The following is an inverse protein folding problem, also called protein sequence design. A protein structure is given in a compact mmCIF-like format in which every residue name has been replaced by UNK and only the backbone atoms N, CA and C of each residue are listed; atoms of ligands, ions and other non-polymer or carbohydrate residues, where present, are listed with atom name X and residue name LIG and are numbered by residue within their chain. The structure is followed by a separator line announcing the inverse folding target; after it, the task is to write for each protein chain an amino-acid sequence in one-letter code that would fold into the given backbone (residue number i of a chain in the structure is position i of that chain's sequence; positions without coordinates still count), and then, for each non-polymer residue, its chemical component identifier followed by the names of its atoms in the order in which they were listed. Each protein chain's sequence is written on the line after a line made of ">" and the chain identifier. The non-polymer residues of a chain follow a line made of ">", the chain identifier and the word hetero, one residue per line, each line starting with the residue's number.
data_IF_484853540095
#
_entry.id   IF_484853540095
#
_cell.length_a   1.000
_cell.length_b   1.000
_cell.length_c   1.000
_cell.angle_alpha   90.00
_cell.angle_beta   90.00
_cell.angle_gamma   90.00
#
_symmetry.space_group_name_H-M   'P 1'
#
loop_
_entity.id
_entity.type
_entity.pdbx_description
1 polymer ?
#
# COMPACT_ATOMS: atom_id res chain seq x y z
N UNK A 1 -10.09 15.12 11.88
CA UNK A 1 -9.37 14.01 11.68
C UNK A 1 -9.75 13.87 10.28
N UNK A 2 -8.40 13.42 9.95
CA UNK A 2 -8.11 12.51 8.17
C UNK A 2 -7.90 11.14 8.05
N UNK A 3 -8.82 10.35 7.42
CA UNK A 3 -8.55 9.53 7.80
C UNK A 3 -8.06 8.64 6.06
N UNK A 4 -6.82 8.04 6.25
CA UNK A 4 -6.23 7.68 4.93
C UNK A 4 -6.73 5.98 4.47
N UNK A 5 -6.86 5.28 3.21
CA UNK A 5 -6.42 3.93 2.92
C UNK A 5 -5.26 4.33 2.65
N UNK A 6 -4.81 3.09 3.31
CA UNK A 6 -3.26 2.46 2.80
C UNK A 6 -2.93 1.61 2.01
N UNK A 7 -2.00 0.89 1.75
CA UNK A 7 -1.57 0.10 1.00
C UNK A 7 -2.36 -1.39 1.37
N UNK A 8 -2.09 -1.44 2.36
CA UNK A 8 -2.40 -2.89 3.24
C UNK A 8 -3.91 -3.21 2.49
N UNK A 9 -4.56 -2.16 3.23
CA UNK A 9 -6.44 -1.93 2.62
C UNK A 9 -7.07 -2.49 1.20
N UNK A 10 -6.16 -1.44 0.55
CA UNK A 10 -6.61 -1.50 -0.68
C UNK A 10 -6.17 -3.16 -1.59
N UNK A 11 -5.20 -3.38 -0.90
CA UNK A 11 -4.89 -5.37 -1.51
C UNK A 11 -5.89 -6.17 -1.25
N UNK A 12 -5.64 -6.25 0.15
CA UNK A 12 -6.94 -7.10 0.90
C UNK A 12 -8.46 -6.68 0.07
N UNK A 13 -8.66 -5.35 -0.04
CA UNK A 13 -9.96 -5.01 -0.58
C UNK A 13 -9.69 -5.69 -2.88
N UNK A 14 -8.47 -5.70 -3.10
CA UNK A 14 -8.83 -5.89 -4.59
C UNK A 14 -8.85 -4.42 -5.29
N UNK A 15 -8.40 -2.92 -4.63
CA UNK A 15 -8.27 -1.73 -5.34
C UNK A 15 -9.88 -1.25 -5.45
N UNK A 16 -10.92 -1.88 -4.32
CA UNK A 16 -11.89 -1.46 -4.18
C UNK A 16 -11.95 -0.27 -3.49
N UNK A 17 -10.91 -0.56 -2.48
CA UNK A 17 -10.39 0.75 -1.53
C UNK A 17 -9.19 1.33 -2.55
N UNK A 18 -9.07 2.96 -2.79
CA UNK A 18 -7.79 3.33 -3.02
C UNK A 18 -6.81 3.74 -2.19
N UNK A 19 -5.71 3.68 -2.07
CA UNK A 19 -4.67 3.94 -1.50
C UNK A 19 -4.28 5.35 -1.85
N UNK A 20 -4.03 6.18 -1.73
CA UNK A 20 -4.25 7.65 -2.67
C UNK A 20 -2.60 8.13 -2.20
N UNK A 21 -1.77 8.96 -3.00
CA UNK A 21 -0.94 9.04 -3.31
C UNK A 21 -1.45 10.74 -2.73
N UNK A 22 -0.51 11.43 -1.66
CA UNK A 22 -0.50 13.04 -1.23
C UNK A 22 0.81 12.74 -0.96
N UNK A 23 0.58 14.49 -0.88
CA UNK A 23 2.03 15.20 -0.42
C UNK A 23 1.81 16.21 0.75
N UNK A 24 2.76 16.56 1.56
CA UNK A 24 2.58 17.77 2.28
C UNK A 24 3.13 19.24 1.72
N UNK A 25 2.89 20.30 1.88
CA UNK A 25 3.11 21.77 0.92
C UNK A 25 3.88 22.48 2.51
N UNK A 26 4.98 23.16 2.09
CA UNK A 26 5.78 24.17 3.53
C UNK A 26 5.32 24.91 3.35
N UNK A 27 4.34 25.88 4.38
CA UNK A 27 4.81 27.39 4.15
C UNK A 27 5.84 28.72 4.84
N UNK A 28 6.13 29.73 4.14
CA UNK A 28 7.13 30.58 4.87
C UNK A 28 6.08 31.66 6.13
N UNK A 29 4.65 30.95 6.32
CA UNK A 29 4.22 32.26 7.16
C UNK A 29 4.08 31.98 7.93
N UNK A 30 3.30 30.07 8.67
CA UNK A 30 2.91 29.68 9.88
C UNK A 30 3.77 28.44 9.62
N UNK A 31 4.25 27.60 10.82
CA UNK A 31 4.48 26.15 11.08
C UNK A 31 3.61 25.10 11.25
N UNK A 32 3.24 24.40 10.63
CA UNK A 32 2.55 23.53 10.45
C UNK A 32 2.89 22.12 11.41
N UNK A 33 2.13 21.82 12.20
CA UNK A 33 2.51 20.39 13.22
C UNK A 33 0.61 19.57 12.53
N UNK A 34 1.42 17.81 12.49
CA UNK A 34 0.18 17.04 12.27
C UNK A 34 1.14 16.06 12.84
N UNK A 35 -0.40 15.48 13.63
CA UNK A 35 0.68 14.52 14.20
C UNK A 35 -0.58 13.28 13.22
N UNK A 36 0.11 11.88 12.94
CA UNK A 36 -0.25 10.65 12.08
C UNK A 36 -0.01 9.06 13.26
N UNK A 37 -1.08 8.70 13.26
CA UNK A 37 -0.92 7.14 13.74
C UNK A 37 -1.29 6.11 12.44
N UNK A 38 -0.42 5.34 12.63
CA UNK A 38 -0.45 4.80 10.89
C UNK A 38 -1.36 2.93 12.56
N UNK A 39 -1.81 2.30 11.29
CA UNK A 39 -2.37 0.88 11.83
C UNK A 39 -1.93 -0.22 10.74
N UNK A 40 -0.91 -0.45 11.04
CA UNK A 40 -0.16 -1.49 9.95
C UNK A 40 -0.26 -3.03 10.68
N UNK A 41 -0.23 -3.90 10.15
CA UNK A 41 -0.19 -5.10 9.96
C UNK A 41 1.03 -5.86 10.68
N UNK A 42 1.15 -6.84 11.06
CA UNK A 42 2.23 -7.55 11.54
C UNK A 42 2.87 -7.96 10.52
N UNK A 43 4.58 -7.17 10.35
CA UNK A 43 5.34 -7.22 9.53
C UNK A 43 5.81 -8.56 8.91
N UNK A 44 5.96 -9.65 9.34
CA UNK A 44 6.33 -10.74 9.05
C UNK A 44 5.52 -12.07 8.99
N UNK A 45 4.27 -12.24 9.94
CA UNK A 45 3.10 -12.85 10.14
C UNK A 45 1.82 -12.56 9.07
N UNK A 46 1.54 -11.51 8.85
CA UNK A 46 0.47 -11.10 8.10
C UNK A 46 1.05 -11.54 6.23
N UNK A 47 0.26 -12.20 5.69
CA UNK A 47 0.73 -11.85 4.24
C UNK A 47 -0.34 -11.60 3.75
N UNK A 48 -0.18 -10.40 2.42
CA UNK A 48 -1.16 -9.53 2.32
C UNK A 48 -1.50 -9.99 0.61
N UNK A 49 -2.38 -10.47 0.86
CA UNK A 49 -3.78 -10.68 -0.60
C UNK A 49 -5.17 -10.82 -0.52
N UNK A 50 -5.92 -10.59 -1.61
CA UNK A 50 -7.42 -10.05 -1.64
C UNK A 50 -8.06 -11.01 -1.16
N UNK A 51 -9.12 -10.44 -0.18
CA UNK A 51 -9.98 -11.34 0.69
C UNK A 51 -10.81 -12.17 -0.32
N UNK A 52 -11.29 -12.95 -0.11
CA UNK A 52 -11.85 -13.83 -1.27
C UNK A 52 -13.19 -13.32 -1.06
N UNK A 53 -13.98 -13.31 -0.29
CA UNK A 53 -15.37 -13.10 -0.42
C UNK A 53 -15.29 -11.09 -0.50
N UNK A 54 -14.59 -10.44 -0.36
CA UNK A 54 -14.39 -9.16 -1.48
C UNK A 54 -14.31 -9.66 -2.60
N UNK A 55 -13.93 -10.35 -3.23
CA UNK A 55 -13.76 -10.67 -4.78
C UNK A 55 -14.76 -10.90 -5.06
N UNK A 56 -15.66 -12.35 -4.63
CA UNK A 56 -17.34 -12.59 -4.84
C UNK A 56 -17.98 -11.34 -5.19
N UNK A 57 -18.11 -10.85 -4.20
CA UNK A 57 -19.09 -9.22 -4.11
C UNK A 57 -18.43 -8.48 -5.05
N UNK A 58 -17.83 -8.30 -5.49
CA UNK A 58 -17.21 -7.32 -6.52
C UNK A 58 -17.88 -7.93 -7.85
N UNK A 59 -18.03 -8.87 -8.38
CA UNK A 59 -18.59 -9.52 -9.88
C UNK A 59 -17.25 -9.48 -10.48
N UNK A 60 -15.95 -9.07 -10.46
CA UNK A 60 -14.75 -9.26 -10.86
C UNK A 60 -14.25 -11.00 -11.11
N UNK A 61 -14.72 -11.36 -12.57
CA UNK A 61 -13.70 -12.47 -12.82
C UNK A 61 -12.16 -12.10 -12.47
N UNK A 62 -12.02 -13.15 -11.44
CA UNK A 62 -10.98 -14.13 -11.91
C UNK A 62 -9.14 -14.03 -11.51
N UNK A 63 -9.16 -13.00 -11.19
CA UNK A 63 -7.99 -12.25 -11.44
C UNK A 63 -7.62 -11.08 -10.07
N UNK A 64 -6.55 -11.51 -9.34
CA UNK A 64 -6.14 -10.84 -8.26
C UNK A 64 -5.01 -9.70 -8.76
N UNK A 65 -5.45 -8.61 -8.38
CA UNK A 65 -4.79 -7.15 -8.68
C UNK A 65 -3.34 -7.02 -8.34
N UNK A 66 -3.33 -7.66 -6.68
CA UNK A 66 -1.92 -7.44 -6.37
C UNK A 66 -1.72 -9.17 -5.78
N UNK A 67 -0.48 -9.09 -6.21
CA UNK A 67 0.49 -10.31 -5.94
C UNK A 67 0.57 -10.42 -4.35
N UNK A 68 0.24 -11.73 -3.80
CA UNK A 68 0.76 -12.37 -2.23
C UNK A 68 1.86 -12.13 -1.78
N UNK A 69 1.86 -11.05 -0.86
CA UNK A 69 3.88 -10.73 -0.19
C UNK A 69 3.39 -10.24 1.55
N UNK A 70 3.95 -10.67 2.17
CA UNK A 70 4.20 -9.58 3.44
C UNK A 70 3.88 -8.11 3.21
N UNK A 71 3.55 -8.01 4.57
CA UNK A 71 4.13 -6.71 4.88
C UNK A 71 5.49 -5.79 4.72
N UNK A 72 5.99 -6.67 5.30
CA UNK A 72 7.76 -6.35 5.49
C UNK A 72 8.28 -6.46 3.86
N UNK A 73 7.83 -7.07 3.01
CA UNK A 73 8.44 -7.57 1.79
C UNK A 73 7.69 -6.25 0.75
N UNK A 74 6.00 -5.85 1.06
CA UNK A 74 5.51 -4.50 0.66
C UNK A 74 6.68 -3.78 0.85
N UNK A 75 6.83 -3.53 1.98
CA UNK A 75 7.55 -2.03 1.72
C UNK A 75 8.86 -1.81 1.74
N UNK A 76 9.96 -3.12 1.64
CA UNK A 76 10.93 -3.46 0.72
C UNK A 76 11.23 -2.91 -0.27
N UNK A 77 9.71 -3.49 -1.10
CA UNK A 77 9.72 -3.57 -2.49
C UNK A 77 9.64 -2.18 -2.89
N UNK A 78 8.68 -1.57 -2.33
CA UNK A 78 8.32 0.17 -2.29
C UNK A 78 9.20 1.00 -2.00
N UNK A 79 10.87 0.53 -1.07
CA UNK A 79 11.65 1.45 -1.19
C UNK A 79 13.02 1.21 -1.98
N UNK A 80 13.01 0.21 -2.50
CA UNK A 80 13.80 -0.85 -3.13
C UNK A 80 13.65 -0.95 -4.86
N UNK A 81 12.66 -1.03 -4.77
CA UNK A 81 12.17 -0.83 -6.55
C UNK A 81 12.72 -0.61 -7.56
N UNK A 82 12.99 0.75 -7.68
CA UNK A 82 14.02 1.18 -8.42
C UNK A 82 15.33 1.03 -8.65
N UNK A 83 16.17 0.50 -7.47
CA UNK A 83 17.16 0.82 -7.49
C UNK A 83 17.24 -1.47 -7.99
N UNK A 84 16.46 -2.02 -7.92
CA UNK A 84 16.22 -3.48 -7.99
C UNK A 84 15.75 -3.49 -9.70
N UNK A 85 14.86 -2.75 -10.16
CA UNK A 85 15.16 -2.08 -12.07
C UNK A 85 16.08 -1.82 -12.46
N UNK A 86 16.60 -1.12 -11.96
CA UNK A 86 18.16 -1.00 -12.56
C UNK A 86 19.30 -1.96 -12.52
N UNK A 87 19.16 -2.51 -10.88
CA UNK A 87 20.23 -3.79 -11.17
C UNK A 87 19.65 -5.10 -12.31
N UNK A 88 18.73 -5.37 -12.00
CA UNK A 88 18.16 -6.44 -13.21
C UNK A 88 18.31 -5.66 -15.13
N UNK A 89 17.99 -4.15 -15.09
CA UNK A 89 18.85 -3.97 -16.66
C UNK A 89 19.62 -3.71 -16.95
N UNK A 90 20.67 -3.75 -16.23
CA UNK A 90 22.43 -3.96 -15.80
C UNK A 90 22.93 -5.24 -16.20
N UNK A 91 22.13 -6.19 -16.03
CA UNK A 91 22.21 -7.66 -16.12
C UNK A 91 21.99 -8.86 -17.35
#
# INVERSE_FOLDING_TARGET
>A
MVVHIGDALEILASGRYTSVLHRGLVSREAVRVSFVVFCEPPPESVVLEPVPELLLLAGVADKPLFPPRTFKQHVQRKLFKKQEDINVAAA
#
